data_IF_720690565464
#
_entry.id   IF_720690565464
#
_cell.length_a   1.000
_cell.length_b   1.000
_cell.length_c   1.000
_cell.angle_alpha   90.00
_cell.angle_beta   90.00
_cell.angle_gamma   90.00
#
_symmetry.space_group_name_H-M   'P 1'
#
loop_
_entity.id
_entity.type
_entity.pdbx_description
1 polymer ?
#
# COMPACT_ATOMS: atom_id res chain seq x y z
N UNK A 1 16.33 2.96 9.68
CA UNK A 1 15.81 2.84 8.77
C UNK A 1 14.75 1.36 8.09
N UNK A 2 15.80 0.33 8.64
CA UNK A 2 15.02 -0.89 8.36
C UNK A 2 13.40 -0.96 8.91
N UNK A 3 12.69 -0.35 9.49
CA UNK A 3 11.34 -0.91 10.42
C UNK A 3 10.55 0.03 9.51
N UNK A 4 10.82 1.03 8.84
CA UNK A 4 9.85 2.28 8.04
C UNK A 4 10.05 1.48 6.58
N UNK A 5 10.84 1.21 5.97
CA UNK A 5 10.88 0.15 4.75
C UNK A 5 9.45 -0.94 4.70
N UNK A 6 10.17 -1.58 5.63
CA UNK A 6 9.46 -3.03 6.32
C UNK A 6 7.85 -2.79 6.02
N UNK A 7 7.50 -1.43 7.24
CA UNK A 7 6.23 -0.45 7.12
C UNK A 7 5.88 -0.32 5.43
N UNK A 8 6.19 0.27 5.20
CA UNK A 8 5.74 0.60 3.77
C UNK A 8 5.48 -0.45 2.65
N UNK A 9 6.84 -1.60 2.83
CA UNK A 9 6.38 -2.86 2.60
C UNK A 9 5.16 -3.96 2.33
N UNK A 10 4.75 -3.29 3.57
CA UNK A 10 3.33 -4.32 4.30
C UNK A 10 2.20 -3.17 3.36
N UNK A 11 2.26 -2.36 3.82
CA UNK A 11 1.39 -1.25 2.96
C UNK A 11 1.32 -1.15 1.46
N UNK A 12 2.38 -1.34 1.03
CA UNK A 12 2.24 -1.90 -0.38
C UNK A 12 1.81 -3.26 -0.99
N UNK A 13 2.14 -4.53 -0.21
CA UNK A 13 1.44 -5.50 -0.54
C UNK A 13 0.13 -5.61 0.19
N UNK A 14 -0.48 -4.56 1.17
CA UNK A 14 -1.82 -4.53 1.41
C UNK A 14 -2.57 -4.08 0.41
N UNK A 15 -2.50 -2.58 0.05
CA UNK A 15 -2.88 -2.63 -1.36
C UNK A 15 -2.83 -3.34 -2.40
N UNK A 16 -1.79 -4.03 -2.76
CA UNK A 16 -2.09 -4.91 -3.77
C UNK A 16 -2.72 -5.94 -3.56
N UNK A 17 -3.19 -6.59 -2.43
CA UNK A 17 -3.91 -7.42 -1.87
C UNK A 17 -5.71 -7.08 -2.62
N UNK A 18 -5.32 -5.62 -2.01
CA UNK A 18 -7.08 -5.00 -2.03
C UNK A 18 -7.71 -4.57 -3.79
N UNK A 19 -6.76 -4.28 -4.48
CA UNK A 19 -6.74 -4.50 -5.92
C UNK A 19 -6.40 -5.36 -6.76
N UNK A 20 -6.09 -6.40 -6.24
CA UNK A 20 -6.53 -7.89 -6.86
C UNK A 20 -7.76 -8.80 -6.82
N UNK A 21 -8.34 -8.57 -5.33
CA UNK A 21 -9.71 -8.29 -5.29
C UNK A 21 -10.93 -7.60 -6.13
N UNK A 22 -10.21 -6.39 -6.01
CA UNK A 22 -11.34 -5.46 -6.38
C UNK A 22 -11.18 -5.93 -8.32
N UNK A 23 -10.52 -6.73 -9.17
CA UNK A 23 -10.59 -7.46 -10.00
C UNK A 23 -11.53 -8.80 -10.22
N UNK A 24 -11.73 -9.25 -9.44
CA UNK A 24 -12.21 -10.42 -9.20
C UNK A 24 -13.92 -9.89 -9.48
N UNK A 25 -14.52 -10.62 -10.59
CA UNK A 25 -16.25 -10.57 -10.72
C UNK A 25 -17.20 -11.27 -9.40
N UNK A 26 -18.09 -10.64 -9.46
CA UNK A 26 -19.13 -10.98 -8.75
C UNK A 26 -18.77 -10.75 -6.80
N UNK A 27 -17.29 -10.00 -6.55
CA UNK A 27 -16.88 -9.81 -5.17
C UNK A 27 -17.56 -9.07 -4.32
N UNK A 28 -17.86 -9.50 -3.05
CA UNK A 28 -18.34 -8.75 -1.96
C UNK A 28 -16.92 -8.58 -1.27
N UNK A 29 -16.45 -7.51 -0.35
CA UNK A 29 -17.49 -6.13 -0.73
C UNK A 29 -17.24 -5.45 -2.21
N UNK A 30 -17.87 -4.37 -2.61
CA UNK A 30 -18.68 -4.29 -3.70
C UNK A 30 -16.64 -3.16 -4.21
N UNK A 31 -16.37 -3.23 -5.62
CA UNK A 31 -15.13 -2.94 -5.96
C UNK A 31 -14.64 -1.25 -5.41
N UNK A 32 -16.00 -0.94 -5.64
CA UNK A 32 -15.79 0.82 -4.88
C UNK A 32 -14.76 1.10 -3.29
N UNK A 33 -15.65 0.24 -2.51
CA UNK A 33 -14.72 -0.34 -0.71
C UNK A 33 -13.42 -0.90 -1.26
N UNK A 34 -13.25 -2.12 -1.98
CA UNK A 34 -12.02 -2.66 -2.11
C UNK A 34 -10.86 -1.60 -2.35
N UNK A 35 -11.42 -0.59 -3.51
CA UNK A 35 -10.41 0.31 -4.01
C UNK A 35 -10.25 1.22 -3.07
N UNK A 36 -11.21 1.84 -2.10
CA UNK A 36 -11.06 2.47 -1.17
C UNK A 36 -9.81 2.46 0.37
N UNK A 37 -10.34 0.96 0.58
CA UNK A 37 -9.36 0.30 1.19
C UNK A 37 -7.54 0.18 0.64
N UNK A 38 -7.75 0.17 -0.44
CA UNK A 38 -5.91 -0.12 -1.43
C UNK A 38 -5.66 1.52 -1.29
N UNK A 39 -6.59 2.43 -1.39
CA UNK A 39 -5.99 3.72 -1.42
C UNK A 39 -5.65 4.25 0.00
N UNK A 40 -6.26 3.27 0.93
CA UNK A 40 -6.25 3.82 2.50
C UNK A 40 -4.92 3.31 3.00
N UNK A 41 -4.48 1.84 2.13
CA UNK A 41 -2.83 1.48 2.20
C UNK A 41 -1.81 2.31 1.65
N UNK A 42 -2.42 2.65 -0.18
CA UNK A 42 -1.64 3.32 -0.64
C UNK A 42 -0.53 4.41 -0.27
N UNK A 43 -1.20 5.75 0.17
CA UNK A 43 -0.87 6.88 0.63
C UNK A 43 -0.34 6.79 1.83
N UNK A 44 -0.34 6.22 3.50
CA UNK A 44 0.77 6.12 4.30
C UNK A 44 2.17 4.93 3.62
N UNK A 45 1.89 4.05 2.82
CA UNK A 45 2.89 3.14 2.38
C UNK A 45 3.65 3.64 1.74
N UNK A 46 3.61 4.66 0.63
CA UNK A 46 3.88 5.14 -0.43
C UNK A 46 5.04 6.67 0.45
N UNK A 47 4.35 7.46 1.35
CA UNK A 47 4.88 8.02 2.31
C UNK A 47 6.22 7.42 2.69
N UNK A 48 5.57 6.53 2.96
CA UNK A 48 6.62 5.99 4.01
C UNK A 48 8.02 5.47 3.22
N UNK A 49 7.94 4.44 2.46
CA UNK A 49 8.85 4.04 1.23
C UNK A 49 9.57 5.91 0.98
N UNK A 50 8.86 6.89 0.95
CA UNK A 50 9.79 8.14 0.10
C UNK A 50 10.38 8.59 1.35
N UNK A 51 9.92 8.56 2.55
CA UNK A 51 10.74 9.12 3.40
C UNK A 51 12.39 8.30 3.53
N UNK A 52 11.75 6.87 3.48
CA UNK A 52 13.22 5.58 3.55
C UNK A 52 13.92 6.22 2.14
N UNK A 53 13.28 6.17 1.46
CA UNK A 53 14.46 6.69 -0.20
C UNK A 53 15.46 7.67 -0.45
N UNK A 54 14.38 8.57 0.47
CA UNK A 54 15.34 10.04 1.35
C UNK A 54 16.38 10.07 1.70
N UNK A 55 15.88 9.25 3.01
CA UNK A 55 17.03 8.90 4.09
C UNK A 55 18.50 7.88 3.05
N UNK A 56 18.06 6.91 2.33
CA UNK A 56 19.43 6.52 2.14
C UNK A 56 19.77 6.82 0.44
N UNK A 57 19.37 8.17 -0.04
CA UNK A 57 20.35 9.28 -0.87
C UNK A 57 21.21 10.38 0.03
N UNK A 58 20.48 10.42 1.37
CA UNK A 58 21.25 11.26 2.27
C UNK A 58 22.33 10.39 3.14
N UNK A 59 22.80 8.99 3.47
CA UNK A 59 23.26 8.55 4.03
C UNK A 59 23.85 7.13 2.90
#
# INVERSE_FOLDING_TARGET
>A
MKIIFLLGLVCLCGMGYFLRKAKTPGIYPPKRVLQARAYAFALPGGLLLFIWLMWLFIH
#
